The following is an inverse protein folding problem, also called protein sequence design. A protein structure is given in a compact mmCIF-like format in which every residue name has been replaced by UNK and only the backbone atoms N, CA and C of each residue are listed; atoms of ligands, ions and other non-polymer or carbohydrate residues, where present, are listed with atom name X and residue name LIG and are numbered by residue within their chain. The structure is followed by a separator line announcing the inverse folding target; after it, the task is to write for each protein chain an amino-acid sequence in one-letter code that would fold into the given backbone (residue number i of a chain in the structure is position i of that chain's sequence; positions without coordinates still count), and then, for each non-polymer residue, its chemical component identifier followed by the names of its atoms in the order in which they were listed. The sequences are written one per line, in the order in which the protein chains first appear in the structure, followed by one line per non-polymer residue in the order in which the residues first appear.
data_IF_760036526255
#
_entry.id   IF_760036526255
#
_cell.length_a   1.000
_cell.length_b   1.000
_cell.length_c   1.000
_cell.angle_alpha   90.00
_cell.angle_beta   90.00
_cell.angle_gamma   90.00
#
_symmetry.space_group_name_H-M   'P 1'
#
loop_
_entity.id
_entity.type
_entity.pdbx_description
1 polymer ?
#
# COMPACT_ATOMS: atom_id res chain seq x y z
N UNK A 1 2.54 -1.38 18.10
CA UNK A 1 2.58 -1.48 16.94
C UNK A 1 1.71 -1.48 16.38
N UNK A 2 1.67 -0.82 15.09
CA UNK A 2 0.40 -0.98 14.47
C UNK A 2 0.93 -1.65 12.98
N UNK A 3 0.74 -2.88 13.27
CA UNK A 3 1.06 -3.79 12.45
C UNK A 3 0.05 -4.89 12.44
N UNK A 4 -0.25 -5.28 11.26
CA UNK A 4 -1.31 -6.31 10.97
C UNK A 4 -1.42 -7.87 11.77
N UNK A 5 -2.36 -8.71 11.94
CA UNK A 5 -2.70 -9.94 12.12
C UNK A 5 -3.10 -10.57 10.78
N UNK A 6 -2.63 -10.83 10.27
CA UNK A 6 -3.05 -11.45 8.69
C UNK A 6 -4.29 -12.30 8.83
N UNK A 7 -4.19 -13.15 10.15
CA UNK A 7 -5.80 -14.46 9.69
C UNK A 7 -6.55 -13.50 10.33
N UNK A 8 -6.65 -12.56 11.34
CA UNK A 8 -7.93 -11.50 11.69
C UNK A 8 -8.43 -10.66 10.55
N UNK A 9 -7.15 -10.25 9.60
CA UNK A 9 -7.65 -9.56 8.33
C UNK A 9 -8.37 -10.17 7.60
N UNK A 10 -8.04 -11.92 7.21
CA UNK A 10 -8.74 -12.45 6.10
C UNK A 10 -10.09 -12.83 6.61
N UNK A 11 -10.82 -13.10 7.80
CA UNK A 11 -11.61 -13.55 8.84
C UNK A 11 -12.66 -12.29 8.59
N UNK A 12 -12.15 -10.73 8.90
CA UNK A 12 -12.78 -9.50 8.98
C UNK A 12 -12.89 -9.21 7.29
N UNK A 13 -12.21 -9.38 6.27
CA UNK A 13 -12.23 -9.19 4.94
C UNK A 13 -13.43 -9.90 4.48
N UNK A 14 -13.87 -10.87 4.96
CA UNK A 14 -14.77 -12.24 4.54
C UNK A 14 -15.81 -11.60 5.07
N UNK A 15 -16.01 -11.49 6.07
CA UNK A 15 -17.55 -11.33 7.11
C UNK A 15 -17.95 -9.61 6.34
N UNK A 16 -16.87 -8.85 6.16
CA UNK A 16 -17.60 -7.46 5.34
C UNK A 16 -17.79 -7.35 4.23
N UNK A 17 -17.21 -8.26 3.40
CA UNK A 17 -17.53 -8.71 2.13
C UNK A 17 -18.81 -9.17 1.94
N UNK A 18 -19.31 -9.96 2.56
CA UNK A 18 -20.83 -10.74 2.40
C UNK A 18 -21.53 -9.87 2.51
N UNK A 19 -21.17 -9.16 3.58
CA UNK A 19 -22.11 -7.39 4.28
C UNK A 19 -22.03 -6.20 2.72
N UNK A 20 -21.47 -6.77 1.68
CA UNK A 20 -21.12 -5.57 0.34
C UNK A 20 -20.87 -4.79 1.04
N UNK A 21 -19.63 -4.47 1.52
CA UNK A 21 -18.78 -3.84 1.78
C UNK A 21 -17.20 -3.90 0.72
N UNK A 22 -16.97 -2.94 -0.20
CA UNK A 22 -15.82 -2.88 -0.86
C UNK A 22 -14.69 -2.60 0.04
N UNK A 23 -13.99 -4.09 0.32
CA UNK A 23 -12.80 -3.87 1.16
C UNK A 23 -11.64 -4.02 0.59
N UNK A 24 -10.62 -3.24 1.08
CA UNK A 24 -9.00 -3.28 0.52
C UNK A 24 -8.52 -3.28 1.85
N UNK A 25 -7.96 -4.56 2.26
CA UNK A 25 -7.33 -5.39 2.90
C UNK A 25 -6.13 -4.41 3.70
N UNK A 26 -5.39 -4.26 4.54
CA UNK A 26 -4.32 -3.84 5.44
C UNK A 26 -3.42 -5.17 5.53
N UNK A 27 -2.41 -6.03 5.39
CA UNK A 27 -1.61 -7.14 5.31
C UNK A 27 -0.27 -6.44 5.69
N UNK A 28 0.39 -8.05 6.34
CA UNK A 28 1.75 -7.99 5.40
C UNK A 28 2.01 -8.61 4.53
N UNK A 29 3.34 -8.03 3.43
CA UNK A 29 3.11 -8.02 1.95
C UNK A 29 3.46 -10.37 2.49
N UNK A 30 2.70 -11.08 2.00
CA UNK A 30 2.76 -12.47 2.30
C UNK A 30 1.59 -13.37 1.27
N UNK A 31 2.47 -13.58 -0.33
CA UNK A 31 1.45 -14.14 -1.24
C UNK A 31 0.29 -15.16 -0.35
N UNK A 32 0.48 -15.96 0.35
CA UNK A 32 -0.58 -16.87 0.53
C UNK A 32 -1.84 -15.75 1.07
N UNK A 33 -1.53 -15.32 2.17
CA UNK A 33 -2.49 -14.51 2.73
C UNK A 33 -3.35 -13.45 1.39
N UNK A 34 -2.40 -12.86 0.35
CA UNK A 34 -3.02 -12.48 -0.76
C UNK A 34 -3.81 -12.64 -1.21
N UNK A 35 -3.77 -14.55 -1.31
CA UNK A 35 -4.90 -15.47 -2.14
C UNK A 35 -5.80 -15.54 -1.29
N UNK A 36 -5.38 -15.90 -0.09
CA UNK A 36 -7.03 -15.95 1.14
C UNK A 36 -7.75 -14.58 1.28
N UNK A 37 -7.18 -13.23 1.01
CA UNK A 37 -8.13 -12.22 0.68
C UNK A 37 -8.62 -12.09 -0.47
N UNK A 38 -8.12 -13.05 -1.68
CA UNK A 38 -8.80 -12.98 -2.95
C UNK A 38 -10.18 -13.68 -2.65
N UNK A 39 -9.81 -14.74 -2.02
CA UNK A 39 -10.83 -15.75 -2.11
C UNK A 39 -12.13 -15.23 -0.89
N UNK A 40 -12.01 -14.21 0.03
CA UNK A 40 -12.47 -13.79 1.07
C UNK A 40 -13.12 -12.55 0.54
N UNK A 41 -13.19 -12.17 -1.24
CA UNK A 41 -13.68 -11.37 -1.26
C UNK A 41 -13.17 -9.75 -1.35
N UNK A 42 -11.79 -9.41 -1.06
CA UNK A 42 -11.35 -8.45 -1.10
C UNK A 42 -11.39 -7.95 -2.56
N UNK A 43 -11.37 -6.48 -2.81
CA UNK A 43 -11.40 -5.47 -3.82
C UNK A 43 -10.29 -5.02 -4.03
N UNK A 44 -9.15 -4.49 -3.53
CA UNK A 44 -7.45 -4.82 -3.58
C UNK A 44 -7.06 -5.13 -2.39
N UNK A 45 -5.33 -5.59 -2.29
CA UNK A 45 -4.85 -5.92 -1.37
C UNK A 45 -3.79 -4.61 -1.21
N UNK A 46 -3.67 -4.19 -0.09
CA UNK A 46 -2.96 -3.31 0.50
C UNK A 46 -1.64 -3.56 1.44
N UNK A 47 -0.40 -4.26 0.57
CA UNK A 47 0.58 -4.88 1.56
C UNK A 47 1.55 -3.31 2.19
N UNK A 48 2.04 -3.36 3.21
CA UNK A 48 2.69 -2.12 3.84
C UNK A 48 4.35 -2.82 3.20
N UNK A 49 4.75 -1.70 2.81
CA UNK A 49 5.93 -1.67 2.26
C UNK A 49 7.20 -1.22 3.06
N UNK A 50 7.01 -0.88 4.70
CA UNK A 50 7.76 -0.57 6.00
C UNK A 50 6.42 -0.41 6.86
N UNK A 51 6.70 -0.36 8.69
CA UNK A 51 5.93 -0.25 9.22
C UNK A 51 5.49 1.11 9.18
N UNK A 52 4.08 1.63 9.52
CA UNK A 52 3.31 2.86 9.64
C UNK A 52 4.39 3.83 10.33
N UNK A 53 4.34 4.95 9.35
CA UNK A 53 5.06 6.06 10.24
C UNK A 53 6.76 6.16 10.22
N UNK A 54 7.29 5.17 9.91
CA UNK A 54 8.77 4.87 9.60
C UNK A 54 9.62 5.02 8.26
N UNK A 55 8.52 6.11 7.14
CA UNK A 55 9.51 6.58 6.40
C UNK A 55 10.66 5.88 5.95
N UNK A 56 10.33 4.13 6.39
CA UNK A 56 12.03 3.38 5.56
C UNK A 56 12.05 3.53 4.16
N UNK A 57 10.83 3.17 3.29
CA UNK A 57 10.56 2.71 2.19
C UNK A 57 9.75 1.40 2.17
N UNK A 58 10.35 1.13 0.87
CA UNK A 58 10.21 -0.16 0.23
C UNK A 58 11.24 -1.51 0.53
N UNK A 59 11.05 -1.36 2.07
CA UNK A 59 11.49 -2.58 2.64
C UNK A 59 11.13 -3.89 2.26
N UNK A 60 9.87 -4.07 2.14
CA UNK A 60 9.53 -5.24 1.30
C UNK A 60 9.34 -5.61 0.50
N UNK A 61 9.77 -4.56 -0.90
CA UNK A 61 9.76 -4.38 -2.34
C UNK A 61 9.66 -6.15 -2.90
N UNK A 62 10.80 -6.96 -2.31
CA UNK A 62 10.87 -8.42 -3.52
C UNK A 62 9.65 -9.27 -2.97
N UNK A 63 8.75 -8.91 -1.99
CA UNK A 63 7.57 -9.70 -1.68
C UNK A 63 6.70 -9.11 -1.79
N UNK A 64 5.98 -7.48 -2.27
CA UNK A 64 5.49 -7.01 -2.83
C UNK A 64 5.42 -7.31 -3.71
N UNK A 65 6.42 -7.56 -5.07
CA UNK A 65 6.60 -7.85 -6.34
C UNK A 65 6.11 -8.93 -6.81
N UNK A 66 6.09 -10.32 -5.50
CA UNK A 66 5.54 -11.42 -6.01
C UNK A 66 4.13 -10.67 -5.97
N UNK A 67 3.38 -10.52 -5.11
CA UNK A 67 1.94 -10.36 -4.89
C UNK A 67 1.72 -9.24 -5.90
N UNK A 68 2.42 -8.80 -6.35
CA UNK A 68 1.98 -8.18 -8.23
C UNK A 68 1.98 -8.68 -8.94
N UNK A 69 3.00 -9.98 -9.12
CA UNK A 69 2.96 -11.06 -10.43
C UNK A 69 1.91 -12.41 -10.17
N UNK A 70 1.76 -12.09 -9.07
CA UNK A 70 0.57 -13.59 -9.01
C UNK A 70 -0.89 -13.41 -8.49
N UNK A 71 -1.39 -12.23 -7.90
CA UNK A 71 -2.56 -12.06 -8.19
C UNK A 71 -3.02 -11.07 -9.28
N UNK A 72 -4.68 -11.14 -9.30
CA UNK A 72 -4.96 -10.60 -10.61
C UNK A 72 -6.09 -9.08 -9.77
N UNK A 73 -5.76 -9.19 -8.63
CA UNK A 73 -6.09 -7.79 -7.66
C UNK A 73 -5.13 -6.72 -8.24
N UNK A 74 -5.77 -5.35 -7.66
CA UNK A 74 -4.91 -3.93 -7.98
C UNK A 74 -4.25 -4.36 -6.51
N UNK A 75 -3.05 -4.24 -6.53
CA UNK A 75 -2.02 -3.73 -5.34
C UNK A 75 -1.66 -2.50 -5.14
N UNK A 76 -1.96 -2.19 -4.04
CA UNK A 76 -1.93 -0.16 -3.11
C UNK A 76 -0.71 -1.04 -2.46
N UNK A 77 0.46 -0.04 -2.96
CA UNK A 77 1.40 -0.38 -1.36
C UNK A 77 1.00 0.62 -0.60
N UNK A 78 1.50 0.48 0.47
CA UNK A 78 1.20 1.46 1.84
C UNK A 78 1.82 1.49 2.95
N UNK A 79 1.87 2.68 3.53
CA UNK A 79 3.11 2.54 4.71
C UNK A 79 4.67 2.23 4.38
N UNK A 80 5.05 2.91 4.78
CA UNK A 80 6.60 3.44 4.96
C UNK A 80 7.27 4.30 3.63
N UNK A 81 6.33 5.11 2.84
CA UNK A 81 6.97 5.50 1.79
C UNK A 81 6.80 6.87 2.23
N UNK A 82 8.41 7.42 1.91
CA UNK A 82 8.89 8.16 2.09
C UNK A 82 9.48 9.61 1.73
N UNK A 83 9.62 8.85 0.29
CA UNK A 83 9.84 9.63 -0.57
C UNK A 83 9.52 9.67 -2.09
N UNK A 84 9.57 10.58 -2.60
CA UNK A 84 8.74 10.28 -4.26
C UNK A 84 9.48 9.26 -4.93
N UNK A 85 10.85 9.06 -5.09
CA UNK A 85 11.53 8.43 -5.67
C UNK A 85 10.71 6.44 -4.96
N UNK A 86 10.58 6.68 -3.92
CA UNK A 86 10.17 5.01 -3.65
C UNK A 86 8.63 5.30 -3.79
N UNK A 87 7.60 5.72 -3.98
CA UNK A 87 6.23 6.05 -4.78
C UNK A 87 6.73 6.02 -6.66
N UNK A 88 7.18 6.03 -7.24
CA UNK A 88 7.65 5.99 -8.22
C UNK A 88 8.59 4.40 -8.49
N UNK A 89 9.16 4.28 -7.68
CA UNK A 89 9.75 2.38 -7.71
C UNK A 89 8.57 1.73 -7.63
N UNK A 90 7.53 1.80 -6.77
CA UNK A 90 6.22 1.11 -6.58
C UNK A 90 5.46 1.10 -7.38
N UNK A 91 4.96 2.35 -8.21
CA UNK A 91 4.60 2.13 -9.69
C UNK A 91 5.40 1.43 -10.40
N UNK A 92 6.67 1.74 -10.81
CA UNK A 92 7.30 0.75 -12.16
C UNK A 92 7.19 -0.62 -11.71
N UNK A 93 7.02 -0.94 -10.44
CA UNK A 93 7.19 -2.44 -10.01
C UNK A 93 5.40 -3.05 -10.40
N UNK A 94 4.56 -2.08 -11.02
CA UNK A 94 3.17 -2.63 -11.25
C UNK A 94 2.02 -2.51 -10.05
N UNK A 95 2.48 -1.90 -8.92
CA UNK A 95 1.60 -1.14 -8.14
C UNK A 95 0.43 -0.07 -8.68
N UNK A 96 -0.68 -0.89 -8.77
CA UNK A 96 -1.64 0.18 -8.96
C UNK A 96 -1.89 1.19 -8.49
N UNK A 97 -1.74 1.48 -7.15
CA UNK A 97 -1.50 2.78 -6.42
C UNK A 97 -0.39 2.70 -5.50
N UNK A 98 0.16 3.93 -4.71
CA UNK A 98 0.38 3.77 -3.53
C UNK A 98 -0.06 4.75 -2.79
N UNK A 99 0.02 4.38 -1.09
CA UNK A 99 -1.18 5.56 0.04
C UNK A 99 0.49 5.83 0.74
N UNK A 100 0.38 7.46 0.82
CA UNK A 100 1.77 8.05 1.45
C UNK A 100 0.94 9.15 2.42
N UNK A 101 1.08 9.14 4.04
CA UNK A 101 0.22 10.22 4.58
C UNK A 101 1.52 10.64 5.53
N UNK A 102 2.21 9.82 6.19
CA UNK A 102 3.27 10.50 7.44
C UNK A 102 4.02 11.58 6.48
N UNK A 103 4.73 10.95 5.04
CA UNK A 103 5.69 11.62 4.17
C UNK A 103 4.82 12.76 3.92
N UNK A 104 3.75 13.29 3.93
CA UNK A 104 2.86 14.47 3.61
C UNK A 104 2.72 15.57 4.80
N UNK A 105 2.60 14.56 5.87
CA UNK A 105 2.04 15.66 7.47
C UNK A 105 3.39 16.32 7.80
N UNK A 106 4.95 15.29 8.01
CA UNK A 106 6.12 15.64 8.33
C UNK A 106 6.88 16.94 7.43
N UNK A 107 6.17 16.75 6.39
CA UNK A 107 6.49 17.93 5.09
C UNK A 107 7.10 18.85 5.39
N UNK A 108 7.78 20.03 5.24
CA UNK A 108 8.33 21.18 5.83
C UNK A 108 6.82 22.57 4.73
N UNK A 109 6.71 21.52 3.82
CA UNK A 109 5.51 22.46 2.90
C UNK A 109 5.04 21.16 2.20
N UNK A 110 3.60 21.19 2.96
CA UNK A 110 2.57 20.19 2.96
C UNK A 110 1.84 20.74 1.40
N UNK A 111 1.28 21.81 0.93
CA UNK A 111 0.76 21.87 -0.19
C UNK A 111 1.34 21.84 -1.07
N UNK A 112 2.72 21.88 -1.42
CA UNK A 112 3.18 21.64 -2.23
C UNK A 112 3.69 19.78 -2.44
N UNK A 113 3.50 19.15 -1.36
CA UNK A 113 3.51 17.85 -1.39
C UNK A 113 2.28 16.86 -1.71
N UNK A 114 1.01 17.69 -1.66
CA UNK A 114 0.03 17.39 -2.33
C UNK A 114 -0.16 16.61 -3.86
N UNK A 115 -0.05 15.66 -4.19
CA UNK A 115 -0.53 15.08 -5.78
C UNK A 115 -1.44 16.13 -5.87
N UNK A 116 -1.38 16.30 -7.05
CA UNK A 116 -2.35 17.00 -7.99
C UNK A 116 -2.77 16.12 -8.71
N UNK A 117 -4.00 16.49 -9.04
CA UNK A 117 -5.46 15.14 -9.49
C UNK A 117 -4.43 15.03 -10.77
N UNK A 118 -4.01 13.87 -10.66
CA UNK A 118 -4.18 13.14 -12.32
C UNK A 118 -2.44 12.80 -12.48
N UNK A 119 -1.34 13.25 -11.81
CA UNK A 119 -0.34 13.04 -12.76
C UNK A 119 0.85 12.70 -11.54
N UNK A 120 0.90 11.50 -10.95
CA UNK A 120 2.36 11.61 -9.80
C UNK A 120 3.46 12.17 -10.90
N UNK A 121 3.98 13.45 -11.23
CA UNK A 121 5.25 13.80 -11.43
C UNK A 121 6.41 13.63 -10.26
N UNK A 122 7.36 12.94 -10.45
CA UNK A 122 8.71 12.85 -9.48
C UNK A 122 8.89 14.29 -9.32
N UNK A 123 8.93 14.91 -10.08
CA UNK A 123 9.34 16.46 -9.97
C UNK A 123 8.78 17.52 -8.59
N UNK A 124 7.92 17.18 -8.33
CA UNK A 124 6.96 18.14 -7.39
C UNK A 124 7.14 18.04 -5.72
N UNK A 125 7.83 16.43 -5.26
CA UNK A 125 7.92 16.52 -3.91
C UNK A 125 9.66 16.45 -3.75
N UNK A 126 9.86 18.03 -2.85
CA UNK A 126 11.07 18.44 -2.19
C UNK A 126 11.11 17.29 -0.94
N UNK A 127 11.87 16.52 -0.94
CA UNK A 127 12.46 16.48 0.76
C UNK A 127 13.07 17.06 1.05
N UNK A 128 13.05 17.97 2.32
CA UNK A 128 14.11 18.97 2.68
C UNK A 128 14.81 17.71 3.84
#
# INVERSE_FOLDING_TARGET
YLLPDNNETVKATQILADEGFVVLPYMYPDLYTARELVNAGAAAVMPLAAPIGSNKGLAAKEFIKIIIDEIDLPVIVDAGIGRPSQACEAMEMGAAAVMANTAIATAGDVPMNKCRKGSLSCRSWKST
#
